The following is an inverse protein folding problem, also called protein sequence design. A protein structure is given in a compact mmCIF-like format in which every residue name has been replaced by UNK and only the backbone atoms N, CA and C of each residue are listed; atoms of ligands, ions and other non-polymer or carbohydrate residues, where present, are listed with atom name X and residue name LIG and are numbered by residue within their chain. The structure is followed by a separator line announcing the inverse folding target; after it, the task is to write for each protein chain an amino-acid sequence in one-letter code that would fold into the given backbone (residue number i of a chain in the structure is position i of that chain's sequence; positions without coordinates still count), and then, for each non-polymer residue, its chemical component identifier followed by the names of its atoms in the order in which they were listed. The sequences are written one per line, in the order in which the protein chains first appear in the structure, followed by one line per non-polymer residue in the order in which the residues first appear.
data_IF_732684271965
#
_entry.id   IF_732684271965
#
_cell.length_a   1.000
_cell.length_b   1.000
_cell.length_c   1.000
_cell.angle_alpha   90.00
_cell.angle_beta   90.00
_cell.angle_gamma   90.00
#
_symmetry.space_group_name_H-M   'P 1'
#
loop_
_entity.id
_entity.type
_entity.pdbx_description
1 polymer ?
#
# COMPACT_ATOMS: atom_id res chain seq x y z
N UNK A 1 -25.46 7.90 -21.29
CA UNK A 1 -25.35 8.00 -19.62
C UNK A 1 -24.24 8.86 -19.58
N UNK A 2 -24.35 10.04 -19.01
CA UNK A 2 -22.89 10.71 -18.39
C UNK A 2 -22.24 10.34 -17.25
N UNK A 3 -21.03 9.70 -17.66
CA UNK A 3 -20.28 8.46 -16.58
C UNK A 3 -19.59 9.63 -15.61
N UNK A 4 -19.53 10.77 -15.77
CA UNK A 4 -19.08 11.71 -15.07
C UNK A 4 -20.01 11.99 -13.76
N UNK A 5 -21.13 12.14 -14.75
CA UNK A 5 -21.94 12.25 -13.44
C UNK A 5 -22.43 11.37 -12.70
N UNK A 6 -22.14 9.83 -12.97
CA UNK A 6 -23.04 8.62 -12.55
C UNK A 6 -21.59 8.63 -11.34
N UNK A 7 -20.53 8.79 -12.02
CA UNK A 7 -19.10 8.32 -10.83
C UNK A 7 -19.04 9.61 -9.40
N UNK A 8 -19.64 10.78 -10.03
CA UNK A 8 -19.23 11.75 -9.26
C UNK A 8 -20.69 11.74 -7.94
N UNK A 9 -21.48 11.17 -8.62
CA UNK A 9 -23.37 10.73 -7.98
C UNK A 9 -22.44 9.78 -6.66
N UNK A 10 -22.04 8.53 -7.08
CA UNK A 10 -21.73 7.62 -6.25
C UNK A 10 -20.56 7.89 -5.59
N UNK A 11 -19.37 8.71 -5.67
CA UNK A 11 -19.12 9.23 -4.92
C UNK A 11 -18.87 10.34 -3.47
N UNK A 12 -20.46 10.86 -4.14
CA UNK A 12 -20.64 11.76 -3.29
C UNK A 12 -21.89 10.93 -2.11
N UNK A 13 -22.69 9.95 -3.00
CA UNK A 13 -23.31 9.28 -1.65
C UNK A 13 -21.85 8.57 -0.73
N UNK A 14 -21.18 8.08 -1.03
CA UNK A 14 -20.17 7.19 -0.40
C UNK A 14 -19.83 8.42 0.77
N UNK A 15 -19.14 9.67 0.57
CA UNK A 15 -18.53 10.80 1.48
C UNK A 15 -20.10 10.89 2.43
N UNK A 16 -21.05 10.91 1.55
CA UNK A 16 -22.10 11.14 2.97
C UNK A 16 -22.64 9.74 3.58
N UNK A 17 -22.62 8.91 3.42
CA UNK A 17 -22.38 7.33 4.41
C UNK A 17 -21.59 7.50 5.30
N UNK A 18 -20.70 7.79 4.65
CA UNK A 18 -19.07 8.05 5.60
C UNK A 18 -19.25 8.48 6.79
N UNK A 19 -19.85 9.78 6.59
CA UNK A 19 -20.10 11.02 7.38
C UNK A 19 -20.86 10.66 8.42
N UNK A 20 -22.07 9.85 7.87
CA UNK A 20 -23.39 9.40 8.67
C UNK A 20 -23.17 8.43 9.47
N UNK A 21 -21.80 7.38 9.46
CA UNK A 21 -21.05 6.35 10.43
C UNK A 21 -21.52 5.12 9.54
N UNK A 22 -21.82 4.95 8.57
CA UNK A 22 -22.19 3.63 7.78
C UNK A 22 -21.25 3.01 7.87
N UNK A 23 -21.25 1.46 7.70
CA UNK A 23 -20.31 0.62 7.32
C UNK A 23 -20.38 0.52 6.52
N UNK A 24 -18.54 0.53 5.97
CA UNK A 24 -17.69 0.95 4.47
C UNK A 24 -18.80 -0.89 3.77
N UNK A 25 -18.62 -1.77 4.90
CA UNK A 25 -18.70 -3.45 3.52
C UNK A 25 -20.27 -3.29 3.35
N UNK A 26 -21.30 -2.42 3.98
CA UNK A 26 -22.22 -2.04 3.11
C UNK A 26 -22.29 -1.30 2.54
N UNK A 27 -21.85 -0.23 2.06
CA UNK A 27 -21.17 0.91 1.24
C UNK A 27 -20.85 0.85 0.21
N UNK A 28 -19.99 -0.80 0.27
CA UNK A 28 -19.23 -1.52 -0.77
C UNK A 28 -20.32 -2.06 -1.35
N UNK A 29 -20.87 -3.07 -0.62
CA UNK A 29 -22.20 -3.50 -1.72
C UNK A 29 -23.17 -2.94 -2.32
N UNK A 30 -23.58 -1.74 -2.04
CA UNK A 30 -24.51 -0.69 -2.24
C UNK A 30 -24.15 -0.30 -3.58
N UNK A 31 -22.11 0.09 -4.00
CA UNK A 31 -21.98 0.50 -5.07
C UNK A 31 -21.45 -0.28 -6.10
N UNK A 32 -21.07 -1.78 -5.37
CA UNK A 32 -21.05 -2.85 -6.64
C UNK A 32 -22.63 -2.76 -7.09
N UNK A 33 -23.71 -2.84 -6.40
CA UNK A 33 -25.10 -2.96 -7.50
C UNK A 33 -25.41 -2.14 -8.25
N UNK A 34 -24.80 -0.59 -7.74
CA UNK A 34 -24.85 0.54 -8.72
C UNK A 34 -24.13 0.63 -10.16
N UNK A 35 -22.85 0.12 -9.91
CA UNK A 35 -22.18 0.12 -11.01
C UNK A 35 -22.52 -0.77 -12.06
N UNK A 36 -22.34 -2.02 -11.03
CA UNK A 36 -23.02 -3.16 -12.29
C UNK A 36 -24.51 -3.13 -12.93
N UNK A 37 -25.07 -2.14 -12.59
CA UNK A 37 -26.35 -1.96 -13.38
C UNK A 37 -26.25 -1.13 -14.62
N UNK A 38 -24.75 -0.73 -14.78
CA UNK A 38 -24.17 0.63 -15.99
C UNK A 38 -23.65 -0.28 -16.81
N UNK A 39 -23.63 -1.53 -16.45
CA UNK A 39 -22.48 -2.22 -17.52
C UNK A 39 -20.53 -1.64 -16.90
N UNK A 40 -20.18 -1.03 -16.02
CA UNK A 40 -19.57 -0.25 -16.06
C UNK A 40 -18.17 -1.27 -15.19
N UNK A 41 -17.41 -1.38 -16.10
CA UNK A 41 -15.67 -1.45 -15.61
C UNK A 41 -15.15 -1.14 -14.35
N UNK A 42 -15.09 -1.75 -13.40
CA UNK A 42 -14.09 -1.19 -11.96
C UNK A 42 -12.38 0.11 -12.16
N UNK A 43 -11.96 -0.66 -13.31
CA UNK A 43 -11.24 -0.52 -13.79
C UNK A 43 -11.40 0.85 -14.85
N UNK A 44 -12.53 1.05 -15.43
CA UNK A 44 -13.29 2.47 -15.78
C UNK A 44 -12.87 3.47 -14.76
N UNK A 45 -13.11 3.16 -13.63
CA UNK A 45 -13.28 4.12 -12.38
C UNK A 45 -12.00 4.58 -12.21
N UNK A 46 -10.96 3.37 -12.02
CA UNK A 46 -9.97 3.69 -11.38
C UNK A 46 -9.24 4.41 -12.11
N UNK A 47 -9.08 4.25 -13.44
CA UNK A 47 -8.18 4.84 -14.88
C UNK A 47 -8.98 6.84 -14.62
N UNK A 48 -10.11 6.35 -15.16
CA UNK A 48 -11.01 7.89 -14.67
C UNK A 48 -10.86 8.68 -13.58
N UNK A 49 -10.54 8.22 -12.71
CA UNK A 49 -11.11 9.16 -11.32
C UNK A 49 -9.41 9.52 -10.84
N UNK A 50 -8.57 8.04 -11.04
CA UNK A 50 -7.56 8.16 -10.27
C UNK A 50 -6.04 8.45 -11.16
N UNK A 51 -6.13 7.72 -11.96
CA UNK A 51 -4.39 7.52 -12.78
C UNK A 51 -4.82 8.51 -14.07
N UNK A 52 -5.65 8.90 -14.76
CA UNK A 52 -5.95 10.13 -16.10
C UNK A 52 -5.74 11.40 -14.60
N UNK A 53 -6.52 11.23 -13.90
CA UNK A 53 -6.07 12.90 -13.44
C UNK A 53 -4.95 13.45 -12.26
N UNK A 54 -3.89 12.04 -12.36
CA UNK A 54 -2.86 12.31 -11.75
C UNK A 54 -2.98 11.82 -10.15
N UNK A 55 -4.05 11.07 -9.92
CA UNK A 55 -4.23 11.38 -7.96
C UNK A 55 -3.62 10.30 -8.13
N UNK A 56 -2.89 8.96 -9.04
CA UNK A 56 -2.34 8.11 -8.19
C UNK A 56 -1.16 8.24 -7.54
N UNK A 57 -0.99 7.13 -6.49
CA UNK A 57 -0.24 7.24 -5.65
C UNK A 57 1.46 6.12 -5.68
N UNK A 58 0.89 5.90 -6.86
CA UNK A 58 1.77 4.62 -7.47
C UNK A 58 2.14 3.25 -6.79
N UNK A 59 1.23 2.96 -6.00
CA UNK A 59 1.25 1.68 -4.77
C UNK A 59 0.84 0.92 -5.04
N UNK A 60 0.84 0.40 -6.53
CA UNK A 60 0.28 -1.09 -7.29
C UNK A 60 -0.46 -1.91 -6.58
N UNK A 61 -1.29 -1.60 -5.47
CA UNK A 61 -2.52 -2.73 -5.25
C UNK A 61 -3.41 -2.86 -5.86
N UNK A 62 -3.55 -2.15 -7.08
CA UNK A 62 -4.56 -2.48 -8.19
C UNK A 62 -3.99 -3.52 -9.14
N UNK A 63 -3.08 -3.63 -8.86
CA UNK A 63 -2.14 -4.38 -10.09
C UNK A 63 -2.17 -5.82 -9.43
N UNK A 64 -1.55 -5.74 -8.23
CA UNK A 64 -1.34 -6.99 -7.22
C UNK A 64 -2.51 -7.88 -6.90
N UNK A 65 -3.76 -7.36 -6.62
CA UNK A 65 -5.02 -7.49 -6.60
C UNK A 65 -6.04 -8.10 -7.86
N UNK A 66 -5.40 -7.96 -8.94
CA UNK A 66 -6.41 -8.22 -10.30
C UNK A 66 -5.72 -9.71 -10.21
N UNK A 67 -7.23 -10.30 -10.22
CA UNK A 67 -6.95 -12.16 -10.59
C UNK A 67 -6.92 -12.37 -11.63
N UNK A 68 -6.88 -11.48 -13.32
CA UNK A 68 -6.73 -11.62 -14.49
C UNK A 68 -6.21 -10.92 -14.78
N UNK A 69 -5.00 -10.00 -14.42
CA UNK A 69 -4.11 -9.09 -14.83
C UNK A 69 -4.10 -8.21 -15.66
N UNK A 70 -5.14 -7.41 -15.18
CA UNK A 70 -6.03 -6.42 -16.39
C UNK A 70 -5.31 -5.20 -16.13
N UNK A 71 -3.74 -5.09 -15.40
CA UNK A 71 -2.95 -3.83 -15.03
C UNK A 71 -1.52 -4.34 -16.01
N UNK A 72 -0.54 -3.80 -16.30
CA UNK A 72 0.82 -3.73 -16.33
C UNK A 72 1.19 -2.53 -15.23
N UNK A 73 2.01 -2.42 -14.51
CA UNK A 73 3.10 -1.25 -14.19
C UNK A 73 3.88 -0.50 -14.70
N UNK A 74 3.87 0.51 -15.02
CA UNK A 74 4.83 1.41 -16.03
C UNK A 74 4.69 2.84 -15.46
N UNK A 75 5.83 3.85 -15.82
CA UNK A 75 6.03 4.85 -15.42
C UNK A 75 5.45 5.26 -14.54
N UNK A 76 5.56 4.35 -13.03
CA UNK A 76 5.05 4.89 -11.91
C UNK A 76 3.28 4.35 -11.56
N UNK A 77 2.63 4.12 -12.31
CA UNK A 77 1.38 3.96 -12.46
C UNK A 77 0.61 2.93 -12.61
N UNK A 78 -0.55 1.87 -12.68
CA UNK A 78 -0.92 1.27 -13.34
C UNK A 78 -1.45 1.75 -15.12
N UNK A 79 -1.01 0.53 -15.94
CA UNK A 79 -1.08 0.40 -17.27
C UNK A 79 -2.56 -0.33 -17.74
N UNK A 80 -3.80 -0.03 -17.90
CA UNK A 80 -5.19 -0.87 -18.41
C UNK A 80 -4.21 -1.54 -19.95
N UNK A 81 -3.86 -2.51 -20.04
CA UNK A 81 -3.00 -3.35 -21.16
C UNK A 81 -3.97 -4.56 -21.77
N UNK A 82 -5.09 -4.85 -20.57
CA UNK A 82 -6.20 -5.75 -21.17
C UNK A 82 -7.59 -5.71 -20.42
N UNK A 83 -8.07 -4.35 -20.79
CA UNK A 83 -9.14 -4.08 -20.37
C UNK A 83 -10.31 -5.39 -20.47
N UNK A 84 -10.49 -5.91 -21.76
CA UNK A 84 -11.02 -7.02 -21.81
C UNK A 84 -11.16 -8.02 -21.42
N UNK A 85 -10.14 -8.28 -20.62
CA UNK A 85 -10.28 -9.44 -19.34
C UNK A 85 -10.89 -9.39 -18.23
N UNK A 86 -11.12 -7.85 -17.91
CA UNK A 86 -11.74 -7.43 -16.71
C UNK A 86 -13.19 -8.27 -16.43
N UNK A 87 -13.34 -8.99 -15.33
CA UNK A 87 -14.28 -9.56 -14.83
C UNK A 87 -15.45 -9.05 -13.92
N UNK A 88 -15.04 -7.92 -13.45
CA UNK A 88 -16.06 -7.23 -12.52
C UNK A 88 -15.78 -7.29 -11.29
N UNK A 89 -14.67 -7.36 -11.08
CA UNK A 89 -14.66 -8.17 -9.21
C UNK A 89 -14.76 -7.29 -8.59
N UNK A 90 -14.57 -5.96 -9.10
CA UNK A 90 -14.26 -4.66 -8.13
C UNK A 90 -13.27 -4.69 -7.23
N UNK A 91 -12.17 -5.79 -7.31
CA UNK A 91 -11.42 -5.71 -6.40
C UNK A 91 -9.92 -4.28 -6.97
N UNK A 92 -9.69 -3.85 -7.46
CA UNK A 92 -8.86 -2.54 -8.02
C UNK A 92 -9.17 -1.56 -7.25
N UNK A 93 -11.00 -1.34 -7.19
CA UNK A 93 -11.49 -0.37 -6.45
C UNK A 93 -11.16 -0.44 -5.21
N UNK A 94 -11.69 -1.43 -4.65
CA UNK A 94 -11.42 -1.94 -3.26
C UNK A 94 -10.22 -1.55 -2.56
N UNK A 95 -9.26 -1.44 -3.05
CA UNK A 95 -8.04 -1.73 -2.44
C UNK A 95 -7.35 -0.31 -2.86
N UNK A 96 -7.93 0.23 -3.20
CA UNK A 96 -7.05 1.62 -4.27
C UNK A 96 -7.83 2.80 -2.80
N UNK A 97 -6.38 3.39 -2.20
CA UNK A 97 -6.34 4.04 -1.11
C UNK A 97 -6.95 5.49 -1.74
N UNK A 98 -7.01 5.46 -2.85
CA UNK A 98 -7.10 7.24 -3.09
C UNK A 98 -8.78 6.74 -3.44
N UNK A 99 -9.42 5.71 -3.86
CA UNK A 99 -10.97 5.86 -3.80
C UNK A 99 -11.70 5.11 -2.83
N UNK A 100 -10.72 4.70 -2.05
CA UNK A 100 -11.15 4.10 -0.48
C UNK A 100 -10.33 4.66 0.91
N UNK A 101 -11.14 5.86 1.39
CA UNK A 101 -10.22 6.49 2.54
C UNK A 101 -10.12 5.34 4.08
N UNK A 102 -9.00 5.08 3.88
CA UNK A 102 -8.71 3.60 5.17
C UNK A 102 -8.83 4.59 6.48
N UNK A 103 -8.49 5.84 6.70
CA UNK A 103 -8.20 6.09 7.83
C UNK A 103 -9.07 6.00 9.05
N UNK A 104 -10.52 5.81 8.57
CA UNK A 104 -11.30 5.22 9.57
C UNK A 104 -11.22 4.15 10.22
N UNK A 105 -11.13 2.90 9.06
CA UNK A 105 -11.42 1.90 8.85
C UNK A 105 -9.91 0.84 9.85
N UNK A 106 -8.99 1.61 9.09
CA UNK A 106 -7.59 1.39 10.50
C UNK A 106 -7.60 1.81 11.33
N UNK A 107 -7.63 2.52 11.98
CA UNK A 107 -8.10 3.25 13.25
C UNK A 107 -9.15 2.14 14.42
N UNK A 108 -10.35 1.53 13.59
CA UNK A 108 -11.03 0.37 14.10
C UNK A 108 -10.43 -1.13 14.60
N UNK A 109 -9.41 -1.29 13.29
CA UNK A 109 -9.19 -2.28 13.25
C UNK A 109 -7.56 -2.83 13.68
N UNK A 110 -6.83 -1.64 14.18
CA UNK A 110 -5.62 -1.34 14.89
C UNK A 110 -5.70 -0.91 16.14
N UNK A 111 -6.19 -2.02 17.31
CA UNK A 111 -6.47 -1.97 18.53
C UNK A 111 -4.81 -1.58 18.80
N UNK A 112 -4.55 -0.51 19.61
CA UNK A 112 -3.61 -0.09 20.52
C UNK A 112 -4.20 0.22 22.09
N UNK A 113 -2.84 -0.25 22.78
CA UNK A 113 -3.66 -0.44 24.06
C UNK A 113 -3.41 0.82 24.17
N UNK A 114 -4.27 1.29 25.39
CA UNK A 114 -4.61 3.09 25.88
C UNK A 114 -3.48 3.96 25.15
N UNK A 115 -4.09 4.12 23.71
CA UNK A 115 -3.41 5.15 23.13
C UNK A 115 -3.26 6.25 23.55
N UNK A 116 -2.03 7.17 23.25
CA UNK A 116 -1.84 8.78 23.45
C UNK A 116 -2.85 9.27 22.46
N UNK A 117 -3.48 10.04 22.70
CA UNK A 117 -4.46 10.60 21.39
C UNK A 117 -3.83 12.37 21.23
N UNK A 118 -3.31 12.56 20.18
CA UNK A 118 -2.59 13.67 19.50
C UNK A 118 -3.65 13.80 18.38
N UNK A 119 -3.81 15.27 18.48
CA UNK A 119 -4.57 15.31 17.01
C UNK A 119 -4.00 15.86 16.10
N UNK A 120 -2.66 15.60 15.88
CA UNK A 120 -1.36 15.81 15.13
C UNK A 120 -1.14 14.30 14.11
N UNK A 121 -0.78 13.69 15.43
CA UNK A 121 -0.02 12.24 14.87
C UNK A 121 -1.22 11.06 14.77
N UNK A 122 -2.07 11.75 15.17
CA UNK A 122 -3.44 10.57 15.58
C UNK A 122 -3.05 9.35 16.73
N UNK A 123 -3.31 8.36 17.18
CA UNK A 123 -3.48 7.80 18.28
C UNK A 123 -2.21 7.12 18.15
N UNK A 124 -1.34 6.59 19.19
CA UNK A 124 -0.24 6.33 19.38
C UNK A 124 0.11 5.49 20.64
N UNK A 125 1.03 4.18 21.02
CA UNK A 125 1.47 4.15 22.28
C UNK A 125 2.44 4.81 22.90
N UNK A 126 3.71 5.11 21.95
CA UNK A 126 4.95 5.57 23.15
C UNK A 126 5.49 6.63 22.07
N UNK A 127 6.68 7.56 21.84
CA UNK A 127 7.70 7.87 20.87
C UNK A 127 8.80 7.78 21.60
N UNK A 128 9.65 7.62 20.70
CA UNK A 128 11.17 7.48 21.26
C UNK A 128 12.08 8.41 20.45
N UNK A 129 13.26 8.68 20.57
CA UNK A 129 14.81 9.21 20.01
C UNK A 129 15.66 7.39 20.03
N UNK A 130 15.51 7.32 18.69
CA UNK A 130 16.49 6.50 18.18
C UNK A 130 17.80 6.33 17.59
N UNK A 131 18.57 5.38 17.53
CA UNK A 131 19.65 5.57 16.46
C UNK A 131 20.25 4.01 16.56
N UNK A 132 20.85 3.35 15.60
CA UNK A 132 21.19 2.34 15.51
C UNK A 132 22.78 2.45 16.66
N UNK A 133 23.33 0.81 17.19
CA UNK A 133 24.14 1.13 17.78
C UNK A 133 25.47 0.91 16.79
N UNK A 134 25.16 0.04 16.22
CA UNK A 134 26.23 -0.73 14.95
C UNK A 134 26.47 0.55 13.90
N UNK A 135 28.11 0.56 14.24
CA UNK A 135 28.51 1.97 13.29
C UNK A 135 28.17 1.73 11.43
N UNK A 136 28.36 0.94 11.17
CA UNK A 136 28.16 0.27 9.82
C UNK A 136 26.66 0.92 9.41
N UNK A 137 25.88 -0.09 10.10
CA UNK A 137 24.34 0.61 9.81
C UNK A 137 24.29 2.02 9.41
N UNK A 138 24.40 2.58 11.08
CA UNK A 138 24.68 4.14 10.57
C UNK A 138 24.74 4.87 9.74
N UNK A 139 26.41 4.52 9.56
CA UNK A 139 26.97 5.48 8.21
C UNK A 139 26.52 4.55 6.80
N UNK A 140 25.73 3.85 6.53
CA UNK A 140 24.88 2.84 5.48
C UNK A 140 23.51 3.62 5.26
N UNK A 141 22.99 3.82 6.70
CA UNK A 141 21.46 4.94 6.80
C UNK A 141 21.41 5.85 6.39
N UNK A 142 20.70 6.64 6.87
CA UNK A 142 20.22 7.93 7.04
C UNK A 142 19.39 7.73 8.04
N UNK A 143 20.09 9.11 9.14
CA UNK A 143 19.25 9.87 10.00
C UNK A 143 19.44 8.89 11.22
N UNK A 144 20.45 7.82 11.27
CA UNK A 144 20.61 7.04 12.50
C UNK A 144 20.78 5.75 12.54
N UNK A 145 20.21 5.54 10.70
CA UNK A 145 19.74 3.82 10.43
C UNK A 145 18.86 2.97 11.17
N UNK A 146 18.17 3.44 11.88
CA UNK A 146 16.72 2.68 12.94
C UNK A 146 16.21 1.64 11.91
N UNK A 147 15.43 2.23 10.81
CA UNK A 147 14.49 1.40 9.74
C UNK A 147 15.61 -0.15 9.66
N UNK A 148 16.51 0.21 8.96
CA UNK A 148 17.78 -1.10 8.86
C UNK A 148 18.25 -1.76 9.96
N UNK A 149 18.43 -0.81 11.19
CA UNK A 149 19.03 -1.92 12.26
C UNK A 149 17.44 -2.99 12.71
N UNK A 150 16.21 -2.37 12.28
CA UNK A 150 15.40 -3.24 13.09
C UNK A 150 14.95 -4.13 11.76
N UNK A 151 15.08 -4.40 11.01
CA UNK A 151 15.16 -5.26 9.47
C UNK A 151 16.22 -6.16 10.35
N UNK A 152 17.28 -5.73 10.39
CA UNK A 152 18.51 -6.72 10.66
C UNK A 152 18.19 -7.73 11.89
N UNK A 153 17.96 -6.65 13.17
CA UNK A 153 17.78 -7.32 14.21
C UNK A 153 16.32 -8.58 13.73
N UNK A 154 15.28 -7.90 12.82
CA UNK A 154 14.09 -8.87 12.76
C UNK A 154 14.66 -10.54 12.13
N UNK A 155 16.00 -10.03 11.31
CA UNK A 155 16.03 -11.33 10.68
C UNK A 155 17.06 -12.22 11.55
N UNK A 156 17.88 -11.61 12.12
CA UNK A 156 18.42 -12.39 13.15
C UNK A 156 18.22 -12.81 14.24
N UNK A 157 16.74 -12.76 14.85
CA UNK A 157 16.05 -13.23 15.66
C UNK A 157 14.83 -14.24 14.95
N UNK A 158 14.58 -14.16 13.75
CA UNK A 158 13.60 -15.16 13.48
C UNK A 158 12.21 -14.28 13.51
N UNK A 159 12.07 -12.93 13.93
CA UNK A 159 10.77 -11.80 13.84
C UNK A 159 10.15 -12.11 12.07
N UNK A 160 11.25 -11.66 11.65
CA UNK A 160 11.00 -11.78 9.58
C UNK A 160 12.12 -12.77 9.19
N UNK A 161 11.90 -13.18 8.15
CA UNK A 161 12.39 -14.19 7.55
C UNK A 161 12.81 -13.01 5.91
N UNK A 162 11.91 -12.08 5.65
CA UNK A 162 12.34 -11.49 4.66
C UNK A 162 11.69 -9.85 4.63
N UNK A 163 12.57 -9.24 4.25
CA UNK A 163 11.72 -7.73 4.32
C UNK A 163 11.29 -6.86 2.70
N UNK A 164 10.07 -6.18 2.37
CA UNK A 164 9.51 -5.46 1.34
C UNK A 164 10.13 -4.12 1.34
N UNK A 165 11.11 -3.46 1.00
CA UNK A 165 11.75 -2.23 0.98
C UNK A 165 12.19 -1.32 -0.70
N UNK A 166 12.38 -0.39 -0.12
CA UNK A 166 12.83 0.05 -1.54
C UNK A 166 14.22 -0.19 -1.82
N UNK A 167 14.89 0.06 -2.99
CA UNK A 167 16.28 -0.11 -3.60
C UNK A 167 16.38 1.03 -4.50
N UNK A 168 18.09 1.30 -5.09
CA UNK A 168 18.28 2.12 -6.13
C UNK A 168 17.73 1.39 -7.40
N UNK A 169 17.21 1.61 -8.35
CA UNK A 169 16.82 1.38 -9.51
C UNK A 169 18.27 1.23 -10.41
N UNK A 170 18.36 -0.07 -10.88
CA UNK A 170 19.58 -0.17 -11.89
C UNK A 170 20.11 0.18 -12.84
N UNK A 171 18.91 1.20 -13.77
CA UNK A 171 19.10 1.53 -14.84
C UNK A 171 19.24 3.38 -14.72
N UNK A 172 18.35 3.48 -13.17
CA UNK A 172 18.33 5.18 -12.96
C UNK A 172 18.67 5.03 -11.82
N UNK A 173 19.77 5.56 -11.24
CA UNK A 173 19.77 5.87 -9.99
C UNK A 173 19.01 6.93 -8.95
N UNK A 174 18.64 7.75 -10.04
CA UNK A 174 17.44 8.39 -9.18
C UNK A 174 16.05 8.33 -8.57
N UNK A 175 15.95 7.01 -9.12
CA UNK A 175 14.77 6.51 -9.45
C UNK A 175 15.05 4.95 -7.86
N UNK A 176 13.51 4.74 -7.18
CA UNK A 176 13.58 3.68 -6.72
C UNK A 176 12.90 2.21 -7.45
N UNK A 177 13.36 1.78 -6.98
CA UNK A 177 12.60 0.36 -7.36
C UNK A 177 12.10 -0.68 -6.42
N UNK A 178 11.08 -1.37 -6.27
CA UNK A 178 10.68 -2.04 -4.95
C UNK A 178 11.42 -3.32 -5.25
N UNK A 179 12.10 -3.85 -4.09
CA UNK A 179 12.71 -4.96 -3.72
C UNK A 179 11.95 -5.97 -2.47
N UNK A 180 12.52 -7.73 -2.64
CA UNK A 180 12.42 -8.28 -1.69
C UNK A 180 13.98 -8.90 -0.80
N UNK A 181 13.89 -8.18 -0.08
CA UNK A 181 15.25 -8.24 0.58
C UNK A 181 14.98 -9.37 1.41
N UNK A 182 16.02 -10.78 1.21
CA UNK A 182 16.42 -11.87 1.92
C UNK A 182 17.42 -12.15 2.29
N UNK A 183 18.18 -11.22 2.76
CA UNK A 183 19.59 -11.58 3.04
C UNK A 183 20.17 -10.08 3.72
N UNK A 184 20.72 -10.00 4.79
CA UNK A 184 21.18 -8.92 5.77
C UNK A 184 21.93 -8.22 5.08
N UNK A 185 22.72 -8.19 3.64
CA UNK A 185 23.81 -7.95 2.75
C UNK A 185 22.37 -7.31 1.76
N UNK A 186 20.96 -7.57 1.25
CA UNK A 186 20.11 -6.85 0.67
C UNK A 186 19.60 -5.84 1.58
N UNK A 187 19.73 -6.04 2.56
CA UNK A 187 18.88 -5.02 3.67
C UNK A 187 20.15 -3.54 3.69
N UNK A 188 20.89 -4.23 3.68
CA UNK A 188 21.86 -3.21 4.09
C UNK A 188 22.17 -2.16 2.87
N UNK A 189 21.98 -3.04 1.50
CA UNK A 189 22.18 -2.26 0.10
C UNK A 189 21.11 -1.07 0.02
N UNK A 190 19.67 -1.82 0.11
CA UNK A 190 18.46 -1.23 0.48
C UNK A 190 18.71 -0.11 1.35
N UNK A 191 19.61 0.34 2.10
CA UNK A 191 19.47 1.42 2.97
C UNK A 191 19.53 2.84 2.20
N UNK A 192 19.00 3.85 2.86
CA UNK A 192 18.92 5.07 2.81
C UNK A 192 17.48 5.39 2.00
N UNK A 193 17.20 6.41 2.10
CA UNK A 193 15.86 7.40 1.44
C UNK A 193 16.21 7.34 0.06
N UNK A 194 14.96 7.30 -0.77
CA UNK A 194 14.28 7.61 -2.04
C UNK A 194 13.47 8.42 -2.13
N UNK A 195 13.00 9.19 -2.56
CA UNK A 195 12.27 10.25 -2.64
C UNK A 195 10.95 10.02 -4.23
N UNK A 196 11.07 8.77 -4.68
CA UNK A 196 10.62 8.52 -6.10
C UNK A 196 9.52 7.35 -5.94
N UNK A 197 8.22 7.51 -6.52
CA UNK A 197 7.21 6.35 -6.40
C UNK A 197 7.53 5.42 -6.28
N UNK A 198 7.18 4.33 -5.52
CA UNK A 198 7.72 2.80 -5.34
C UNK A 198 6.87 2.19 -5.32
N UNK A 199 6.59 1.07 -6.30
CA UNK A 199 5.73 0.10 -6.34
C UNK A 199 5.66 -0.95 -5.22
N UNK A 200 5.82 -0.62 -3.73
CA UNK A 200 6.08 -1.98 -2.84
C UNK A 200 5.72 -3.10 -3.11
N UNK A 201 4.08 -2.76 -2.71
CA UNK A 201 3.55 -4.00 -2.96
C UNK A 201 3.54 -5.28 -4.20
N UNK A 202 4.26 -4.45 -5.25
CA UNK A 202 4.39 -5.67 -6.10
C UNK A 202 5.42 -6.98 -5.72
N UNK A 203 6.67 -6.30 -4.86
CA UNK A 203 7.36 -7.59 -3.95
C UNK A 203 7.01 -8.76 -3.49
N UNK A 204 5.35 -7.53 -2.58
CA UNK A 204 4.58 -8.86 -1.84
C UNK A 204 4.39 -10.34 -2.27
N UNK A 205 3.80 -9.77 -3.72
CA UNK A 205 3.70 -10.92 -4.53
C UNK A 205 4.67 -11.70 -4.94
N UNK A 206 6.16 -11.25 -5.17
CA UNK A 206 7.13 -12.50 -5.15
C UNK A 206 7.18 -13.20 -4.19
N UNK A 207 7.27 -12.46 -2.93
CA UNK A 207 7.24 -13.06 -1.31
C UNK A 207 6.05 -14.00 -1.47
N UNK A 208 5.37 -14.02 -2.01
CA UNK A 208 3.78 -14.80 -1.96
C UNK A 208 3.84 -15.86 -2.65
N UNK A 209 4.74 -15.91 -3.89
CA UNK A 209 5.31 -16.60 -4.85
C UNK A 209 6.11 -17.76 -4.14
N UNK A 210 6.86 -17.23 -3.37
CA UNK A 210 8.02 -18.03 -2.89
C UNK A 210 7.64 -18.64 -1.40
N UNK A 211 6.79 -18.50 -1.14
CA UNK A 211 6.03 -18.93 0.28
C UNK A 211 7.08 -18.52 1.77
N UNK A 212 7.46 -16.96 1.33
CA UNK A 212 7.70 -16.70 2.05
C UNK A 212 7.33 -15.63 3.10
N UNK A 213 7.78 -16.03 4.79
CA UNK A 213 7.27 -15.48 6.09
C UNK A 213 7.93 -15.73 7.05
N UNK A 214 7.74 -15.08 8.10
CA UNK A 214 6.69 -13.67 8.58
C UNK A 214 7.40 -12.57 7.67
N UNK A 215 6.77 -11.51 7.14
CA UNK A 215 8.07 -10.46 6.25
C UNK A 215 7.65 -9.48 7.17
N UNK A 216 8.73 -8.32 6.40
CA UNK A 216 8.43 -6.65 7.22
C UNK A 216 8.04 -5.81 5.84
N UNK A 217 7.61 -4.96 6.18
CA UNK A 217 7.06 -3.91 5.31
C UNK A 217 7.51 -2.71 5.22
N UNK A 218 8.50 -1.79 4.66
CA UNK A 218 8.72 -0.60 4.68
C UNK A 218 8.13 0.20 3.81
N UNK A 219 7.58 1.36 4.28
CA UNK A 219 7.07 2.24 2.67
C UNK A 219 7.07 3.87 3.91
N UNK A 220 6.44 4.43 2.80
CA UNK A 220 5.71 5.47 3.09
C UNK A 220 4.27 5.61 3.15
N UNK A 221 3.12 6.67 3.87
CA UNK A 221 1.73 6.27 4.18
C UNK A 221 0.89 6.20 3.09
N UNK A 222 1.52 6.37 1.93
CA UNK A 222 0.49 5.98 0.53
C UNK A 222 1.21 4.07 0.53
N UNK A 223 1.76 3.84 0.63
CA UNK A 223 2.56 2.45 0.09
C UNK A 223 1.51 1.64 1.42
N UNK A 224 2.38 2.37 2.69
CA UNK A 224 1.33 1.53 3.84
C UNK A 224 0.26 1.13 3.82
N UNK A 225 -0.50 2.50 3.17
CA UNK A 225 -2.28 2.55 3.20
C UNK A 225 -2.47 1.12 1.69
N UNK A 226 -1.92 1.60 0.79
CA UNK A 226 -2.07 0.25 -0.26
C UNK A 226 -2.05 -1.34 0.23
N UNK A 227 -0.93 -1.38 1.59
CA UNK A 227 -0.65 -2.79 1.96
C UNK A 227 -2.02 -2.78 3.00
N UNK A 228 -2.51 -2.25 3.68
CA UNK A 228 -3.46 -2.10 4.83
C UNK A 228 -4.43 -2.46 3.84
N UNK A 229 -5.04 -1.68 2.81
CA UNK A 229 -6.26 -1.84 1.98
C UNK A 229 -6.46 -3.58 1.58
N UNK A 230 -5.31 -4.16 1.80
CA UNK A 230 -5.28 -5.42 1.17
C UNK A 230 -5.48 -6.30 2.66
N UNK A 231 -4.89 -5.80 3.73
CA UNK A 231 -4.92 -6.64 4.84
C UNK A 231 -6.83 -6.30 5.16
N UNK A 232 -7.39 -5.73 5.00
CA UNK A 232 -8.62 -5.36 5.25
C UNK A 232 -9.53 -5.45 4.12
N UNK A 233 -9.39 -6.06 2.78
CA UNK A 233 -10.34 -6.12 2.31
C UNK A 233 -11.59 -7.12 2.55
N UNK A 234 -12.56 -6.63 2.34
CA UNK A 234 -13.95 -7.36 2.60
C UNK A 234 -14.27 -8.65 1.83
N UNK A 235 -13.52 -8.52 0.40
CA UNK A 235 -13.95 -8.91 -0.81
C UNK A 235 -13.47 -10.03 -1.27
N UNK A 236 -11.77 -9.99 -0.97
CA UNK A 236 -11.07 -11.47 -0.95
C UNK A 236 -10.58 -11.67 0.29
N UNK A 237 -11.04 -12.50 1.08
CA UNK A 237 -10.92 -12.73 2.36
C UNK A 237 -9.51 -13.26 2.50
N UNK A 238 -9.63 -14.66 1.35
CA UNK A 238 -8.05 -15.32 1.08
C UNK A 238 -6.77 -14.04 1.54
N UNK A 239 -7.01 -13.37 0.31
CA UNK A 239 -6.17 -12.18 0.46
C UNK A 239 -5.62 -11.89 1.42
N UNK A 240 -6.70 -10.99 1.92
CA UNK A 240 -6.62 -10.32 3.76
C UNK A 240 -5.93 -11.10 4.70
N UNK A 241 -6.19 -12.27 4.86
CA UNK A 241 -5.79 -13.55 5.78
C UNK A 241 -4.69 -13.54 5.16
N UNK A 242 -4.19 -13.91 4.23
CA UNK A 242 -2.96 -14.16 4.05
C UNK A 242 -1.88 -12.69 4.40
N UNK A 243 -2.35 -11.57 3.91
CA UNK A 243 -1.16 -10.26 4.26
C UNK A 243 -1.65 -10.10 6.04
N UNK A 244 -2.45 -10.76 6.64
CA UNK A 244 -2.40 -10.71 8.33
C UNK A 244 -1.45 -11.26 8.53
N UNK A 245 -1.48 -12.69 8.53
CA UNK A 245 -1.04 -13.89 8.95
C UNK A 245 0.84 -13.50 8.36
N UNK A 246 0.49 -13.01 7.59
CA UNK A 246 2.55 -13.24 6.81
C UNK A 246 3.35 -12.03 7.13
N UNK A 247 2.59 -10.69 7.55
CA UNK A 247 2.81 -9.56 7.43
C UNK A 247 2.99 -9.14 9.13
N UNK A 248 4.11 -9.61 9.88
CA UNK A 248 4.27 -9.41 11.03
C UNK A 248 4.95 -7.94 11.22
N UNK A 249 5.28 -6.99 10.69
CA UNK A 249 6.09 -5.72 11.10
C UNK A 249 5.99 -4.64 9.41
N UNK A 250 5.33 -3.77 10.24
CA UNK A 250 4.87 -2.25 8.98
C UNK A 250 5.44 -1.49 9.46
N UNK A 251 6.91 -0.46 9.00
CA UNK A 251 7.57 0.76 9.18
C UNK A 251 6.86 1.70 8.26
N UNK A 252 6.35 2.60 8.63
CA UNK A 252 5.53 3.53 8.36
C UNK A 252 6.69 4.69 8.39
N UNK A 253 7.53 5.29 7.02
CA UNK A 253 8.41 6.46 7.23
C UNK A 253 7.53 7.45 6.94
N UNK A 254 7.96 8.78 7.68
CA UNK A 254 7.37 9.76 7.59
C UNK A 254 7.52 10.30 5.89
N UNK A 255 6.69 10.94 5.27
CA UNK A 255 6.72 11.72 4.22
C UNK A 255 6.20 13.27 3.89
N UNK A 256 6.73 13.89 3.15
CA UNK A 256 6.06 15.03 3.15
C UNK A 256 6.21 15.53 1.58
N UNK A 257 6.85 14.18 0.90
CA UNK A 257 6.67 14.81 -0.69
C UNK A 257 7.16 13.28 -1.47
N UNK A 258 7.04 13.04 -2.71
CA UNK A 258 7.75 12.15 -3.92
C UNK A 258 7.95 13.03 -5.32
N UNK A 259 9.09 12.62 -5.57
CA UNK A 259 9.52 13.77 -7.11
C UNK A 259 8.98 12.73 -8.16
N UNK A 260 8.50 13.15 -8.99
CA UNK A 260 8.82 12.20 -10.66
C UNK A 260 9.77 12.87 -11.49
N UNK A 261 10.66 11.88 -12.13
CA UNK A 261 11.69 12.54 -12.88
C UNK A 261 11.32 13.81 -13.87
N UNK A 262 12.61 14.95 -14.02
CA UNK A 262 12.11 15.68 -14.41
C UNK A 262 12.56 15.53 -15.63
#
# INVERSE_FOLDING_TARGET
MDLDNLTKEVQGRYHRLVDQGADPNEWAYAWRSEYNRGGFKAVDLLMEEVVDPGKCIGCAACVTICPVDVFDYKDEVPLDTRHNACVFCELCVDVCPVLRPTDRDMKDQIQLKEPIKDEGFGPYNYGVYARATDKATVEQGQDGGVCTALLLHGMKNGTINAAVAGEEHADNPQMGSSMLQTTPEEVIKGARSRYTYQPNTLALVEAMKKDLSPLAVVGVPCQVNGVRQQQFSSIRLDVAEWYQDNISLVIGLLCSEAVTEL
#
